data_IF_585060160589
#
_entry.id   IF_585060160589
#
_cell.length_a   1.000
_cell.length_b   1.000
_cell.length_c   1.000
_cell.angle_alpha   90.00
_cell.angle_beta   90.00
_cell.angle_gamma   90.00
#
_symmetry.space_group_name_H-M   'P 1'
#
loop_
_entity.id
_entity.type
_entity.pdbx_description
1 polymer ?
#
# COMPACT_ATOMS: atom_id res chain seq x y z
N UNK A 1 30.53 7.19 -14.88
CA UNK A 1 30.55 6.09 -14.63
C UNK A 1 30.55 5.73 -13.12
N UNK A 2 29.75 4.66 -12.38
CA UNK A 2 29.31 4.16 -11.30
C UNK A 2 30.34 3.18 -11.34
N UNK A 3 31.45 2.74 -10.37
CA UNK A 3 32.24 2.18 -10.25
C UNK A 3 31.57 1.02 -9.25
N UNK A 4 30.90 -0.14 -10.22
CA UNK A 4 29.81 -1.04 -9.05
C UNK A 4 30.57 -2.41 -8.37
N UNK A 5 30.96 -2.00 -6.73
CA UNK A 5 31.86 -3.25 -6.80
C UNK A 5 30.87 -4.52 -6.87
N UNK A 6 31.47 -5.29 -7.68
CA UNK A 6 31.40 -6.86 -7.63
C UNK A 6 31.83 -8.01 -6.84
N UNK A 7 30.99 -8.14 -5.72
CA UNK A 7 31.46 -8.76 -4.41
C UNK A 7 32.15 -10.00 -5.07
N UNK A 8 33.32 -10.59 -5.02
CA UNK A 8 33.80 -11.85 -5.50
C UNK A 8 33.29 -13.14 -3.83
N UNK A 9 32.77 -13.63 -4.92
CA UNK A 9 32.21 -15.26 -3.55
C UNK A 9 33.37 -15.37 -3.19
N UNK A 10 33.60 -16.05 -2.24
CA UNK A 10 34.51 -16.63 -0.97
C UNK A 10 34.66 -18.10 -2.17
N UNK A 11 35.88 -18.99 -2.14
CA UNK A 11 36.50 -19.94 -2.77
C UNK A 11 35.47 -20.91 -2.00
N UNK A 12 35.24 -22.14 -3.16
CA UNK A 12 34.76 -23.23 -2.53
C UNK A 12 35.02 -23.73 -1.68
N UNK A 13 36.60 -23.99 -2.46
CA UNK A 13 37.50 -24.51 -2.07
C UNK A 13 38.89 -23.74 -1.24
N UNK A 14 39.52 -23.79 -0.05
CA UNK A 14 40.42 -23.20 0.28
C UNK A 14 40.93 -24.32 0.44
N UNK A 15 42.26 -24.18 -0.26
CA UNK A 15 43.82 -24.74 0.34
C UNK A 15 43.81 -24.99 1.53
N UNK A 16 44.38 -26.41 2.10
CA UNK A 16 45.41 -26.58 3.20
C UNK A 16 46.39 -25.81 3.61
N UNK A 17 46.36 -24.63 4.27
CA UNK A 17 47.01 -23.60 5.23
C UNK A 17 47.80 -24.28 6.37
N UNK A 18 49.06 -24.08 6.18
CA UNK A 18 50.25 -24.69 7.70
C UNK A 18 50.17 -23.15 8.44
N UNK A 19 49.03 -21.97 8.15
CA UNK A 19 49.07 -21.57 9.23
C UNK A 19 48.10 -21.20 10.20
N UNK A 20 47.93 -21.44 11.33
CA UNK A 20 46.66 -21.97 12.33
C UNK A 20 46.04 -20.54 12.26
N UNK A 21 46.28 -19.08 12.25
CA UNK A 21 45.45 -18.56 12.17
C UNK A 21 44.45 -18.19 10.96
N UNK A 22 44.84 -18.30 9.45
CA UNK A 22 44.68 -18.51 8.52
C UNK A 22 43.24 -19.85 8.85
N UNK A 23 43.60 -20.71 9.34
CA UNK A 23 42.72 -22.13 9.50
C UNK A 23 41.82 -21.65 10.46
N UNK A 24 41.76 -20.53 11.32
CA UNK A 24 40.82 -20.35 11.91
C UNK A 24 39.60 -19.32 11.20
N UNK A 25 40.27 -18.56 10.83
CA UNK A 25 39.58 -17.57 9.98
C UNK A 25 38.64 -18.74 8.73
N UNK A 26 39.29 -19.26 8.20
CA UNK A 26 38.77 -20.14 7.15
C UNK A 26 37.42 -20.75 7.84
N UNK A 27 37.54 -21.28 8.86
CA UNK A 27 36.29 -22.24 9.39
C UNK A 27 35.39 -21.10 10.41
N UNK A 28 35.55 -19.69 10.57
CA UNK A 28 35.02 -19.16 10.98
C UNK A 28 34.16 -18.82 9.86
N UNK A 29 34.53 -18.04 8.54
CA UNK A 29 34.21 -17.99 7.72
C UNK A 29 32.96 -19.03 6.93
N UNK A 30 33.73 -20.16 7.08
CA UNK A 30 32.53 -21.49 6.50
C UNK A 30 31.62 -21.55 7.06
N UNK A 31 31.65 -20.99 9.02
CA UNK A 31 30.41 -21.13 9.66
C UNK A 31 29.66 -20.36 9.08
N UNK A 32 30.02 -18.75 9.34
CA UNK A 32 29.19 -17.74 8.72
C UNK A 32 28.48 -18.16 7.54
N UNK A 33 28.92 -18.54 6.31
CA UNK A 33 28.68 -19.32 4.83
C UNK A 33 27.04 -20.10 5.49
N UNK A 34 27.50 -20.91 5.94
CA UNK A 34 26.01 -21.58 6.29
C UNK A 34 25.04 -21.27 6.71
N UNK A 35 25.90 -20.69 8.08
CA UNK A 35 24.06 -19.58 9.08
C UNK A 35 23.82 -19.07 7.64
N UNK A 36 24.22 -18.17 7.28
CA UNK A 36 23.90 -16.96 5.98
C UNK A 36 22.79 -17.58 5.24
N UNK A 37 23.18 -19.14 4.72
CA UNK A 37 22.94 -19.84 3.43
C UNK A 37 21.48 -20.31 4.30
N UNK A 38 21.84 -21.20 4.98
CA UNK A 38 20.59 -21.18 6.23
C UNK A 38 18.80 -19.97 6.05
N UNK A 39 19.76 -19.06 6.44
CA UNK A 39 18.97 -17.69 6.86
C UNK A 39 17.94 -17.13 5.47
N UNK A 40 18.76 -17.62 4.54
CA UNK A 40 18.19 -17.12 3.12
C UNK A 40 17.35 -18.13 2.81
N UNK A 41 17.81 -19.26 2.82
CA UNK A 41 16.59 -20.55 3.02
C UNK A 41 15.58 -20.32 3.59
N UNK A 42 15.49 -19.96 4.70
CA UNK A 42 14.19 -19.30 5.59
C UNK A 42 13.78 -18.74 4.77
N UNK A 43 13.89 -17.39 5.00
CA UNK A 43 13.43 -16.53 4.47
C UNK A 43 12.81 -16.41 2.79
N UNK A 44 13.55 -16.98 2.27
CA UNK A 44 12.97 -17.79 1.15
C UNK A 44 11.49 -18.46 0.84
N UNK A 45 11.53 -19.24 2.18
CA UNK A 45 10.68 -20.43 2.08
C UNK A 45 9.51 -19.25 2.90
N UNK A 46 9.61 -18.28 3.77
CA UNK A 46 8.67 -16.73 4.08
C UNK A 46 7.68 -16.14 2.81
N UNK A 47 8.87 -15.89 2.07
CA UNK A 47 8.35 -14.52 1.09
C UNK A 47 7.21 -15.92 -0.03
N UNK A 48 7.28 -17.43 -0.29
CA UNK A 48 7.06 -18.00 -0.97
C UNK A 48 5.71 -18.70 -0.28
N UNK A 49 5.61 -18.55 0.94
CA UNK A 49 4.24 -18.90 1.59
C UNK A 49 3.25 -17.95 1.89
N UNK A 50 4.28 -16.83 2.11
CA UNK A 50 3.60 -15.56 1.84
C UNK A 50 2.60 -15.11 0.24
N UNK A 51 3.38 -15.74 -0.54
CA UNK A 51 2.53 -15.87 -1.77
C UNK A 51 1.61 -16.54 -2.16
N UNK A 52 1.64 -17.99 -1.52
CA UNK A 52 0.43 -18.63 -1.42
C UNK A 52 -0.34 -18.26 -1.02
N UNK A 53 -0.52 -17.33 0.00
CA UNK A 53 -1.83 -16.82 0.30
C UNK A 53 -2.94 -15.93 -0.90
N UNK A 54 -4.54 -16.84 -0.81
CA UNK A 54 -5.73 -16.99 -1.52
C UNK A 54 -5.58 -15.55 -1.13
N UNK A 55 -5.95 -14.87 -2.43
CA UNK A 55 -6.66 -13.55 -2.18
C UNK A 55 -7.81 -13.44 -2.36
N UNK A 56 -8.31 -12.56 -1.66
CA UNK A 56 -9.87 -12.79 -1.92
C UNK A 56 -10.80 -12.22 -2.93
N UNK A 57 -11.76 -13.16 -2.98
CA UNK A 57 -12.03 -12.93 -4.60
C UNK A 57 -13.38 -11.99 -4.62
N UNK A 58 -13.58 -10.65 -5.61
CA UNK A 58 -14.56 -10.00 -5.43
C UNK A 58 -15.43 -10.22 -6.69
N UNK A 59 -16.73 -9.45 -6.50
CA UNK A 59 -17.43 -9.90 -7.49
C UNK A 59 -17.66 -8.37 -7.93
N UNK A 60 -17.95 -8.20 -9.78
CA UNK A 60 -18.42 -6.97 -10.22
C UNK A 60 -19.81 -6.22 -9.03
N UNK A 61 -20.32 -5.55 -9.01
CA UNK A 61 -21.18 -4.88 -8.34
C UNK A 61 -20.55 -4.45 -6.61
N UNK A 62 -19.98 -5.42 -6.42
CA UNK A 62 -19.52 -5.15 -4.72
C UNK A 62 -18.83 -4.19 -4.35
N UNK A 63 -18.88 -3.44 -3.26
CA UNK A 63 -18.42 -2.40 -2.61
C UNK A 63 -17.49 -2.84 -1.31
N UNK A 64 -15.95 -2.48 -2.16
CA UNK A 64 -14.85 -2.65 -1.35
C UNK A 64 -14.00 -0.96 -0.80
N UNK A 65 -13.05 -0.96 0.31
CA UNK A 65 -12.45 -0.46 0.36
C UNK A 65 -11.03 -0.23 -0.37
N UNK A 66 -10.34 1.27 -0.88
CA UNK A 66 -9.18 0.83 -1.35
C UNK A 66 -8.19 1.58 -0.25
N UNK A 67 -7.08 0.67 -0.48
CA UNK A 67 -5.62 1.29 0.43
C UNK A 67 -5.15 2.11 -0.31
N UNK A 68 -4.93 3.53 1.08
CA UNK A 68 -4.52 4.62 0.14
C UNK A 68 -2.86 4.40 0.51
N UNK A 69 -2.13 3.49 0.87
CA UNK A 69 -0.57 3.44 1.02
C UNK A 69 0.04 3.75 -0.03
N UNK A 70 -0.25 3.66 -1.55
CA UNK A 70 0.59 3.94 -2.49
C UNK A 70 0.04 5.34 -3.24
N UNK A 71 -0.98 5.77 -2.75
CA UNK A 71 -2.18 6.71 -3.63
C UNK A 71 -1.70 8.48 -2.86
N UNK A 72 -1.61 8.97 -3.65
CA UNK A 72 -1.33 10.80 -3.42
C UNK A 72 -2.86 10.88 -3.88
N UNK A 73 -3.47 11.81 -2.62
CA UNK A 73 -4.84 12.41 -2.50
C UNK A 73 -4.92 13.52 -2.21
N UNK A 74 -3.71 14.00 -2.19
CA UNK A 74 -3.75 15.60 -1.47
C UNK A 74 -3.72 15.70 -0.10
N UNK A 75 -3.90 14.98 0.45
CA UNK A 75 -3.18 14.74 2.60
C UNK A 75 -2.37 15.91 2.48
N UNK A 76 -2.38 16.76 3.39
CA UNK A 76 -1.52 17.90 3.81
C UNK A 76 -0.14 16.70 4.33
N UNK A 77 -0.77 15.68 5.20
CA UNK A 77 0.40 14.42 5.66
C UNK A 77 -0.08 12.94 5.79
N UNK A 78 0.97 12.26 5.45
CA UNK A 78 0.28 10.97 5.29
C UNK A 78 0.14 10.40 6.79
N UNK A 79 0.14 11.29 8.14
CA UNK A 79 0.21 10.13 9.44
C UNK A 79 -1.64 10.80 9.22
N UNK A 80 -2.13 11.90 8.85
CA UNK A 80 -3.76 11.87 8.98
C UNK A 80 -4.52 11.88 7.73
N UNK A 81 -4.15 11.51 6.55
CA UNK A 81 -4.54 10.85 5.78
C UNK A 81 -5.38 9.92 5.89
N UNK A 82 -7.06 9.13 6.00
CA UNK A 82 -7.38 7.90 6.04
C UNK A 82 -6.55 7.17 5.30
N UNK A 83 -6.55 5.80 5.77
CA UNK A 83 -5.52 4.55 5.18
C UNK A 83 -6.50 3.50 4.49
N UNK A 84 -7.97 4.32 4.18
CA UNK A 84 -8.44 3.14 3.57
C UNK A 84 -9.43 4.52 2.83
N UNK A 85 -9.82 4.95 1.82
CA UNK A 85 -10.58 5.48 1.08
C UNK A 85 -11.93 5.13 0.80
N UNK A 86 -13.25 5.48 0.89
CA UNK A 86 -14.28 5.13 0.29
C UNK A 86 -14.64 3.88 0.02
N UNK A 87 -16.25 3.60 0.43
CA UNK A 87 -16.98 2.39 -0.45
C UNK A 87 -16.77 2.50 -2.31
N UNK A 88 -16.00 1.91 -2.86
CA UNK A 88 -16.28 2.33 -4.06
C UNK A 88 -16.39 0.95 -4.52
N UNK A 89 -17.53 0.95 -5.44
CA UNK A 89 -17.70 -0.37 -6.73
C UNK A 89 -17.01 -0.84 -7.71
N UNK A 90 -16.97 -2.18 -7.41
CA UNK A 90 -15.70 -2.50 -8.85
C UNK A 90 -16.87 -3.30 -10.01
N UNK A 91 -16.35 -2.46 -11.06
CA UNK A 91 -17.38 -2.09 -12.29
C UNK A 91 -16.76 -3.09 -13.36
N UNK A 92 -15.59 -3.62 -12.74
CA UNK A 92 -15.29 -4.85 -13.59
C UNK A 92 -14.33 -5.71 -13.32
N UNK A 93 -13.88 -7.18 -13.38
CA UNK A 93 -13.26 -8.25 -13.10
C UNK A 93 -12.47 -8.49 -13.98
N UNK A 94 -11.18 -7.75 -14.03
CA UNK A 94 -10.13 -7.72 -15.38
C UNK A 94 -9.52 -9.44 -15.31
N UNK A 95 -8.86 -10.05 -13.78
CA UNK A 95 -8.47 -10.86 -13.77
C UNK A 95 -8.66 -11.51 -12.41
N UNK A 96 -7.85 -12.48 -12.33
CA UNK A 96 -7.90 -13.19 -10.82
C UNK A 96 -7.24 -12.39 -9.48
N UNK A 97 -6.66 -11.54 -10.07
CA UNK A 97 -5.58 -10.39 -9.03
C UNK A 97 -6.29 -8.85 -9.39
N UNK A 98 -7.14 -8.32 -10.40
CA UNK A 98 -6.69 -6.84 -11.16
C UNK A 98 -8.49 -6.48 -11.12
N UNK A 99 -8.94 -5.57 -10.49
CA UNK A 99 -10.28 -5.27 -10.58
C UNK A 99 -10.15 -3.87 -10.64
N UNK A 100 -11.20 -3.84 -11.55
CA UNK A 100 -11.23 -2.46 -12.36
C UNK A 100 -12.48 -1.89 -10.91
N UNK A 101 -12.40 -0.43 -10.31
CA UNK A 101 -12.84 0.45 -9.75
C UNK A 101 -13.53 1.69 -10.16
N UNK A 102 -15.00 1.86 -9.92
CA UNK A 102 -15.85 2.96 -10.40
C UNK A 102 -15.36 4.33 -9.22
N UNK A 103 -14.55 4.57 -9.84
CA UNK A 103 -13.59 5.85 -9.42
C UNK A 103 -14.13 7.50 -9.53
N UNK A 104 -14.02 8.06 -8.79
CA UNK A 104 -14.99 9.62 -9.06
C UNK A 104 -13.87 9.73 -10.21
N UNK A 105 -14.11 10.87 -11.18
CA UNK A 105 -13.56 11.28 -12.60
C UNK A 105 -12.52 12.28 -11.92
N UNK A 106 -12.53 13.11 -10.55
CA UNK A 106 -11.73 14.01 -10.22
C UNK A 106 -10.42 13.44 -9.72
N UNK A 107 -10.41 11.87 -9.52
CA UNK A 107 -9.30 11.28 -8.78
C UNK A 107 -8.33 10.90 -10.26
N UNK A 108 -7.32 11.76 -10.60
CA UNK A 108 -6.45 11.80 -11.77
C UNK A 108 -5.81 10.28 -11.44
N UNK A 109 -6.48 9.06 -11.15
CA UNK A 109 -5.88 7.78 -10.63
C UNK A 109 -6.21 6.56 -11.30
N UNK A 110 -5.61 6.01 -11.99
CA UNK A 110 -5.38 4.77 -12.89
C UNK A 110 -6.52 4.13 -12.08
N UNK A 111 -8.38 3.30 -12.79
CA UNK A 111 -9.22 2.94 -11.68
C UNK A 111 -8.91 0.81 -11.56
N UNK A 112 -7.69 0.90 -12.29
CA UNK A 112 -7.16 -0.99 -11.70
C UNK A 112 -6.13 -0.94 -10.84
N UNK A 113 -6.80 -1.78 -9.73
CA UNK A 113 -5.89 -1.99 -8.89
C UNK A 113 -5.70 -3.15 -8.21
N UNK A 114 -4.70 -4.11 -7.90
CA UNK A 114 -4.59 -5.20 -7.33
C UNK A 114 -5.18 -5.59 -6.30
N UNK A 115 -5.86 -6.90 -6.22
CA UNK A 115 -6.54 -7.40 -4.90
C UNK A 115 -5.90 -6.88 -3.50
N UNK A 116 -4.93 -7.03 -3.04
CA UNK A 116 -3.99 -6.76 -1.75
C UNK A 116 -4.16 -5.68 -1.61
N UNK A 117 -4.76 -4.58 -2.53
CA UNK A 117 -5.11 -3.19 -1.62
C UNK A 117 -6.88 -3.06 -1.81
N UNK A 118 -7.32 -4.27 -1.76
CA UNK A 118 -9.15 -3.99 -1.90
C UNK A 118 -9.47 -4.79 -0.76
N UNK A 119 -10.15 -4.14 -0.07
CA UNK A 119 -10.84 -4.86 1.40
C UNK A 119 -12.34 -4.76 1.47
N UNK A 120 -12.82 -5.76 1.73
CA UNK A 120 -14.44 -5.88 1.56
C UNK A 120 -14.88 -5.32 2.46
N UNK A 121 -16.14 -4.38 2.05
CA UNK A 121 -16.85 -3.53 2.35
C UNK A 121 -17.92 -4.08 3.60
N UNK A 122 -18.30 -3.93 4.85
CA UNK A 122 -19.01 -3.89 5.87
C UNK A 122 -19.69 -3.19 6.47
N UNK A 123 -20.88 -3.19 6.01
CA UNK A 123 -21.71 -2.09 7.46
C UNK A 123 -22.06 -2.65 8.75
N UNK A 124 -21.31 -1.53 9.34
CA UNK A 124 -21.84 -2.37 10.85
C UNK A 124 -22.81 -1.15 11.49
N UNK A 125 -23.74 -1.81 11.83
CA UNK A 125 -24.85 -1.38 12.62
C UNK A 125 -24.78 -0.35 13.28
N UNK A 126 -22.97 -0.54 13.93
CA UNK A 126 -22.94 0.38 15.25
C UNK A 126 -22.84 1.88 15.06
N UNK A 127 -22.14 2.06 14.04
CA UNK A 127 -21.37 3.00 13.25
C UNK A 127 -22.21 3.96 12.28
N UNK A 128 -23.83 3.54 12.43
CA UNK A 128 -24.83 4.25 11.28
C UNK A 128 -24.30 4.42 10.14
N UNK A 129 -24.69 5.29 9.31
CA UNK A 129 -24.57 5.32 7.71
C UNK A 129 -23.14 5.98 7.92
N UNK A 130 -22.05 5.68 7.48
CA UNK A 130 -20.77 5.88 6.72
C UNK A 130 -20.85 6.98 6.03
N UNK A 131 -20.32 8.42 6.39
CA UNK A 131 -20.74 9.69 6.11
C UNK A 131 -20.22 9.40 4.48
N UNK A 132 -21.56 9.88 3.69
CA UNK A 132 -21.50 10.13 2.68
C UNK A 132 -20.72 11.55 2.00
N UNK A 133 -19.52 11.80 2.75
CA UNK A 133 -18.94 13.11 2.03
C UNK A 133 -18.48 12.48 0.65
N UNK A 134 -19.34 13.58 -0.41
CA UNK A 134 -18.66 13.36 -1.57
C UNK A 134 -17.55 13.85 -1.78
N UNK A 135 -16.66 13.15 -2.82
CA UNK A 135 -15.35 13.32 -2.79
C UNK A 135 -15.14 14.66 -2.96
N UNK A 136 -14.12 15.39 -2.69
CA UNK A 136 -14.20 16.76 -3.02
C UNK A 136 -13.60 17.10 -4.03
N UNK A 137 -14.28 18.29 -4.56
CA UNK A 137 -13.61 18.50 -6.09
C UNK A 137 -12.51 19.17 -5.80
N UNK A 138 -11.66 18.99 -6.92
CA UNK A 138 -10.04 19.41 -6.44
C UNK A 138 -10.10 20.76 -7.99
N UNK A 139 -9.92 21.87 -7.59
CA UNK A 139 -10.14 23.36 -8.17
C UNK A 139 -9.33 23.83 -7.58
N UNK A 140 -8.40 24.76 -8.72
CA UNK A 140 -7.34 25.33 -8.68
C UNK A 140 -6.39 25.34 -7.51
N UNK A 141 -6.31 23.63 -6.77
CA UNK A 141 -5.70 22.94 -6.06
C UNK A 141 -6.32 23.07 -4.48
N UNK A 142 -7.20 23.62 -4.53
CA UNK A 142 -8.08 23.39 -3.08
C UNK A 142 -9.28 22.49 -3.04
N UNK A 143 -9.50 21.78 -2.23
CA UNK A 143 -10.84 20.84 -1.57
C UNK A 143 -12.12 21.71 -1.79
N UNK A 144 -12.62 22.32 -2.55
CA UNK A 144 -14.08 22.50 -3.20
C UNK A 144 -15.49 21.22 -2.83
N UNK A 145 -16.30 21.89 -2.60
CA UNK A 145 -17.58 20.67 -2.39
C UNK A 145 -18.70 21.45 -3.14
N UNK A 146 -19.11 20.69 -4.09
CA UNK A 146 -20.55 20.98 -4.31
C UNK A 146 -21.66 21.15 -3.33
N UNK A 147 -22.60 22.07 -3.14
CA UNK A 147 -23.36 22.03 -1.76
C UNK A 147 -24.51 22.43 -2.34
N UNK A 148 -25.97 21.87 -2.23
CA UNK A 148 -26.94 21.56 -1.92
C UNK A 148 -27.70 22.86 -1.73
N UNK A 149 -27.04 23.11 -0.61
CA UNK A 149 -27.89 24.85 -0.28
C UNK A 149 -27.02 25.28 1.06
N UNK A 150 -26.79 26.32 0.88
CA UNK A 150 -26.65 26.98 2.57
C UNK A 150 -27.25 27.54 3.85
N UNK A 151 -27.58 26.49 4.61
CA UNK A 151 -28.46 26.63 5.76
C UNK A 151 -28.15 27.66 6.51
N UNK A 152 -27.00 28.23 6.86
CA UNK A 152 -26.70 29.36 7.60
C UNK A 152 -25.27 30.36 7.16
N UNK A 153 -24.93 31.08 7.69
CA UNK A 153 -23.46 31.09 7.79
C UNK A 153 -23.14 32.35 9.33
N UNK A 154 -21.90 32.49 9.80
CA UNK A 154 -21.68 33.01 11.01
C UNK A 154 -20.79 33.94 10.52
N UNK A 155 -20.98 35.69 10.14
CA UNK A 155 -20.21 36.63 9.49
C UNK A 155 -19.22 37.21 10.52
N UNK A 156 -18.88 36.43 11.60
CA UNK A 156 -17.70 36.69 13.05
C UNK A 156 -16.54 36.41 12.77
N UNK A 157 -16.25 35.52 11.88
CA UNK A 157 -14.95 34.77 11.96
C UNK A 157 -14.30 34.43 10.33
N UNK A 158 -13.12 35.38 10.21
CA UNK A 158 -12.85 35.00 9.29
C UNK A 158 -11.70 33.97 9.17
N UNK A 159 -12.00 32.72 8.31
CA UNK A 159 -12.31 32.73 7.15
C UNK A 159 -13.78 32.38 7.26
N UNK A 160 -15.14 33.02 6.74
CA UNK A 160 -16.32 33.26 6.70
C UNK A 160 -16.82 31.42 6.45
N UNK A 161 -17.96 30.89 7.72
CA UNK A 161 -18.04 29.76 7.73
C UNK A 161 -19.46 29.51 8.05
N UNK A 162 -19.77 29.01 6.67
CA UNK A 162 -21.12 28.66 6.50
C UNK A 162 -21.61 27.03 6.96
N UNK A 163 -22.84 27.06 7.02
CA UNK A 163 -23.53 25.62 7.41
C UNK A 163 -24.49 25.29 6.48
N UNK A 164 -23.88 23.78 5.76
CA UNK A 164 -24.35 23.65 3.81
C UNK A 164 -25.09 22.38 4.13
N UNK A 165 -26.22 22.39 3.10
CA UNK A 165 -27.09 21.01 3.56
C UNK A 165 -26.61 19.70 2.31
#
# INVERSE_FOLDING_TARGET
MTMGYHPRPLPTIFGKTNVPSVEKRLSELKRLREETSAMIKVARKRVIERGKRKNDVFEKGQKVWLEGKNLDFGYPTKKLSPKREGPFEIEEVMGPVTYRLKLPRQWKIHPVFHVGLLTPYKETDEHGANYLEPPPDIIEGHEEFEIEAIIGHKPRKTPKKFLVS
#
